data_IF_654475008157
#
_entry.id   IF_654475008157
#
_cell.length_a   1.000
_cell.length_b   1.000
_cell.length_c   1.000
_cell.angle_alpha   90.00
_cell.angle_beta   90.00
_cell.angle_gamma   90.00
#
_symmetry.space_group_name_H-M   'P 1'
#
loop_
_entity.id
_entity.type
_entity.pdbx_description
1 polymer ?
#
# COMPACT_ATOMS: atom_id res chain seq x y z
N UNK A 1 -25.79 3.53 -20.13
CA UNK A 1 -24.72 3.17 -19.58
C UNK A 1 -23.59 3.45 -20.68
N UNK A 2 -23.03 4.56 -20.69
CA UNK A 2 -21.51 5.43 -21.48
C UNK A 2 -21.10 3.78 -21.78
N UNK A 3 -20.40 4.44 -23.26
CA UNK A 3 -19.29 3.32 -23.92
C UNK A 3 -18.03 2.76 -23.08
N UNK A 4 -17.34 4.26 -22.59
CA UNK A 4 -16.64 3.99 -21.17
C UNK A 4 -16.81 2.92 -20.39
N UNK A 5 -18.45 2.85 -19.57
CA UNK A 5 -18.71 2.76 -18.51
C UNK A 5 -18.90 0.93 -18.90
N UNK A 6 -19.56 0.68 -20.20
CA UNK A 6 -19.52 -0.54 -20.86
C UNK A 6 -17.94 -1.14 -20.91
N UNK A 7 -17.09 -0.41 -21.18
CA UNK A 7 -16.14 -1.02 -21.20
C UNK A 7 -15.38 -1.65 -20.00
N UNK A 8 -15.19 -1.08 -19.09
CA UNK A 8 -14.75 -1.20 -17.77
C UNK A 8 -15.92 -2.67 -16.95
N UNK A 9 -16.59 -3.23 -17.86
CA UNK A 9 -17.10 -4.29 -17.30
C UNK A 9 -16.54 -5.41 -17.79
N UNK A 10 -16.05 -5.39 -19.00
CA UNK A 10 -15.43 -6.20 -20.38
C UNK A 10 -14.37 -6.78 -19.60
N UNK A 11 -14.02 -7.83 -19.40
CA UNK A 11 -13.93 -8.97 -18.84
C UNK A 11 -12.11 -9.11 -19.70
N UNK A 12 -12.21 -8.97 -20.93
CA UNK A 12 -11.43 -9.06 -21.59
C UNK A 12 -10.37 -7.55 -21.60
N UNK A 13 -11.00 -6.15 -20.71
CA UNK A 13 -10.04 -5.36 -20.90
C UNK A 13 -9.75 -5.82 -19.42
N UNK A 14 -10.05 -6.19 -18.53
CA UNK A 14 -9.13 -6.14 -17.45
C UNK A 14 -8.17 -7.23 -17.32
N UNK A 15 -8.31 -7.95 -18.06
CA UNK A 15 -7.41 -8.97 -18.75
C UNK A 15 -5.95 -8.47 -19.43
N UNK A 16 -6.23 -7.07 -20.30
CA UNK A 16 -5.23 -6.59 -20.97
C UNK A 16 -4.73 -5.26 -19.97
N UNK A 17 -5.94 -4.66 -18.70
CA UNK A 17 -4.84 -4.07 -18.20
C UNK A 17 -3.71 -5.21 -16.60
N UNK A 18 -4.04 -6.25 -16.48
CA UNK A 18 -3.41 -7.31 -16.45
C UNK A 18 -2.12 -7.99 -16.49
N UNK A 19 -2.39 -7.90 -17.67
CA UNK A 19 -1.24 -8.28 -18.85
C UNK A 19 -0.30 -7.35 -18.94
N UNK A 20 -0.55 -5.82 -18.87
CA UNK A 20 0.10 -5.00 -19.08
C UNK A 20 0.93 -4.87 -16.93
N UNK A 21 -0.18 -4.60 -16.09
CA UNK A 21 0.57 -4.89 -14.91
C UNK A 21 1.82 -6.08 -15.01
N UNK A 22 1.29 -7.27 -15.19
CA UNK A 22 2.07 -8.61 -15.27
C UNK A 22 3.85 -8.25 -15.95
N UNK A 23 3.47 -8.18 -16.68
CA UNK A 23 4.51 -8.35 -17.50
C UNK A 23 5.54 -6.88 -17.82
N UNK A 24 4.77 -5.54 -17.59
CA UNK A 24 6.23 -4.73 -17.07
C UNK A 24 6.33 -5.23 -15.89
N UNK A 25 5.80 -5.61 -14.81
CA UNK A 25 6.48 -5.88 -13.59
C UNK A 25 7.48 -6.48 -13.79
N UNK A 26 7.35 -7.68 -14.48
CA UNK A 26 8.42 -9.00 -14.65
C UNK A 26 9.64 -8.48 -15.64
N UNK A 27 9.29 -7.47 -16.52
CA UNK A 27 10.45 -6.30 -16.94
C UNK A 27 11.16 -5.67 -15.79
N UNK A 28 10.59 -5.23 -15.21
CA UNK A 28 11.20 -4.05 -14.54
C UNK A 28 11.97 -4.91 -13.29
N UNK A 29 11.38 -6.44 -12.60
CA UNK A 29 12.44 -6.99 -11.88
C UNK A 29 13.45 -7.17 -12.23
N UNK A 30 13.17 -7.75 -13.54
CA UNK A 30 14.92 -8.44 -14.65
C UNK A 30 16.06 -7.21 -14.40
N UNK A 31 15.45 -5.67 -15.03
CA UNK A 31 16.59 -4.66 -14.43
C UNK A 31 16.72 -4.46 -13.35
N UNK A 32 16.03 -4.58 -11.97
CA UNK A 32 16.00 -4.55 -10.48
C UNK A 32 17.09 -5.46 -10.57
N UNK A 33 16.98 -6.81 -10.98
CA UNK A 33 18.01 -7.53 -10.67
C UNK A 33 19.14 -7.33 -11.27
N UNK A 34 19.02 -7.00 -12.52
CA UNK A 34 20.51 -6.60 -13.00
C UNK A 34 21.11 -5.44 -12.36
N UNK A 35 20.55 -4.07 -11.28
CA UNK A 35 20.96 -3.30 -10.84
C UNK A 35 21.84 -3.88 -9.18
N UNK A 36 22.05 -5.44 -9.24
CA UNK A 36 22.49 -5.22 -8.16
C UNK A 36 24.39 -5.40 -8.18
N UNK A 37 24.56 -5.15 -9.51
CA UNK A 37 26.05 -4.72 -9.54
C UNK A 37 26.33 -3.17 -9.18
N UNK A 38 25.61 -2.74 -9.10
CA UNK A 38 25.44 -1.31 -8.88
C UNK A 38 25.85 -1.10 -7.17
N UNK A 39 25.34 -2.06 -6.28
CA UNK A 39 25.09 -1.69 -5.02
C UNK A 39 26.31 -1.87 -4.19
N UNK A 40 27.15 -2.50 -4.52
CA UNK A 40 28.88 -2.78 -4.02
C UNK A 40 29.61 -1.69 -4.76
N UNK A 41 29.46 -0.81 -5.72
CA UNK A 41 30.24 0.43 -6.37
C UNK A 41 29.03 2.00 -6.03
N UNK A 42 28.28 1.77 -5.97
CA UNK A 42 26.96 2.99 -5.55
C UNK A 42 26.05 2.50 -4.84
N UNK A 43 25.99 2.29 -3.88
CA UNK A 43 24.14 1.90 -3.23
C UNK A 43 23.75 3.18 -3.22
N UNK A 44 23.87 3.80 -3.02
CA UNK A 44 23.08 5.77 -3.26
C UNK A 44 22.42 5.79 -4.55
N UNK A 45 22.91 5.50 -6.30
CA UNK A 45 22.65 5.24 -7.38
C UNK A 45 21.90 4.40 -7.34
N UNK A 46 22.24 2.77 -6.96
CA UNK A 46 21.90 1.59 -6.55
C UNK A 46 20.13 1.72 -6.12
N UNK A 47 19.97 2.82 -5.21
CA UNK A 47 18.23 2.85 -4.78
C UNK A 47 17.92 4.35 -5.13
N UNK A 48 18.65 5.22 -5.93
CA UNK A 48 18.25 6.10 -6.74
C UNK A 48 17.15 5.57 -7.87
N UNK A 49 18.26 4.61 -8.86
CA UNK A 49 17.46 3.62 -9.86
C UNK A 49 16.26 2.64 -9.53
N UNK A 50 16.49 2.21 -8.28
CA UNK A 50 15.37 1.27 -7.99
C UNK A 50 13.70 1.87 -7.73
N UNK A 51 14.24 3.26 -7.08
CA UNK A 51 13.18 4.37 -6.68
C UNK A 51 12.26 4.24 -8.33
N UNK A 52 13.17 4.60 -9.16
CA UNK A 52 12.17 4.98 -10.48
C UNK A 52 11.89 3.92 -11.66
N UNK A 53 12.33 2.44 -10.80
CA UNK A 53 11.63 1.49 -11.11
C UNK A 53 10.30 0.69 -10.54
N UNK A 54 10.87 1.09 -9.37
CA UNK A 54 9.46 0.81 -8.45
C UNK A 54 8.32 2.14 -8.81
N UNK A 55 8.69 3.37 -9.08
CA UNK A 55 7.40 4.20 -9.78
C UNK A 55 7.10 3.95 -10.88
N UNK A 56 7.49 3.20 -11.55
CA UNK A 56 7.02 2.83 -12.73
C UNK A 56 6.34 1.80 -12.72
N UNK A 57 6.51 0.68 -11.46
CA UNK A 57 5.03 -0.07 -11.37
C UNK A 57 4.33 0.73 -10.37
N UNK A 58 4.71 0.63 -8.85
CA UNK A 58 3.46 1.36 -8.54
C UNK A 58 2.43 2.05 -9.15
N UNK A 59 2.86 3.26 -9.77
CA UNK A 59 2.20 4.25 -10.30
C UNK A 59 1.10 3.58 -11.50
N UNK A 60 1.17 2.37 -12.05
CA UNK A 60 -0.02 1.78 -12.46
C UNK A 60 -1.14 1.17 -11.60
N UNK A 61 -1.20 1.09 -10.41
CA UNK A 61 -2.09 1.05 -9.59
C UNK A 61 -2.39 2.41 -9.32
N UNK A 62 -2.03 3.60 -9.19
CA UNK A 62 -1.95 4.81 -8.75
C UNK A 62 -2.92 5.18 -9.96
N UNK A 63 -2.61 4.81 -11.50
CA UNK A 63 -2.87 5.24 -12.42
C UNK A 63 -5.01 4.69 -12.31
N UNK A 64 -4.63 3.22 -11.93
CA UNK A 64 -6.27 2.23 -11.76
C UNK A 64 -6.79 2.80 -10.82
N UNK A 65 -6.20 3.34 -9.66
CA UNK A 65 -7.48 4.56 -8.91
C UNK A 65 -7.69 5.88 -9.48
N UNK A 66 -6.62 6.38 -9.73
CA UNK A 66 -7.09 7.69 -10.21
C UNK A 66 -8.21 7.94 -11.37
N UNK A 67 -7.50 7.61 -12.36
CA UNK A 67 -7.96 7.60 -13.71
C UNK A 67 -9.55 6.69 -13.79
N UNK A 68 -8.55 5.18 -13.86
CA UNK A 68 -9.62 4.70 -14.19
C UNK A 68 -10.68 4.25 -13.61
N UNK A 69 -10.98 4.14 -12.06
CA UNK A 69 -12.14 4.22 -11.58
C UNK A 69 -12.42 5.62 -11.18
N UNK A 70 -12.16 6.01 -10.97
CA UNK A 70 -12.14 8.17 -10.91
C UNK A 70 -12.45 8.61 -9.60
N UNK A 71 -12.01 7.15 -8.77
CA UNK A 71 -11.75 7.68 -7.14
C UNK A 71 -11.17 8.94 -6.72
N UNK A 72 -11.80 9.31 -5.83
CA UNK A 72 -11.38 10.94 -5.32
C UNK A 72 -10.97 10.59 -3.79
N UNK A 73 -9.59 11.39 -3.46
CA UNK A 73 -8.94 11.28 -2.27
C UNK A 73 -8.96 12.82 -1.81
N UNK A 74 -9.78 13.25 -0.58
CA UNK A 74 -9.19 14.55 -0.15
C UNK A 74 -8.61 14.43 1.04
N UNK A 75 -7.70 15.71 0.90
CA UNK A 75 -6.99 15.55 2.91
C UNK A 75 -7.56 16.73 3.37
N UNK A 76 -8.04 16.27 4.70
CA UNK A 76 -8.04 16.87 6.02
C UNK A 76 -6.88 17.14 6.85
N UNK A 77 -6.37 18.36 7.18
CA UNK A 77 -4.85 18.95 7.76
C UNK A 77 -4.76 20.13 7.88
N UNK A 78 -4.06 20.57 8.41
CA UNK A 78 -3.52 22.49 8.53
C UNK A 78 -2.57 23.04 7.09
N UNK A 79 -2.64 24.02 6.90
CA UNK A 79 -1.33 24.43 5.73
C UNK A 79 0.16 24.21 6.45
N UNK A 80 0.52 24.32 7.14
CA UNK A 80 1.80 24.32 7.27
C UNK A 80 2.04 22.71 7.39
N UNK A 81 1.44 21.90 7.70
CA UNK A 81 1.62 20.51 7.52
C UNK A 81 1.47 19.82 6.11
N UNK A 82 0.48 20.38 5.47
CA UNK A 82 0.52 20.47 4.06
C UNK A 82 2.27 20.84 2.99
N UNK A 83 2.64 21.79 3.31
CA UNK A 83 3.41 22.21 3.29
C UNK A 83 4.96 21.23 3.25
N UNK A 84 4.66 20.67 4.49
CA UNK A 84 6.08 19.97 4.38
C UNK A 84 5.92 18.58 3.87
N UNK A 85 5.03 18.19 3.32
CA UNK A 85 4.31 16.66 2.10
C UNK A 85 5.96 16.62 1.27
N UNK A 86 6.36 15.43 1.21
CA UNK A 86 7.47 15.15 0.12
C UNK A 86 8.39 15.75 0.52
N UNK A 87 8.90 16.58 1.29
CA UNK A 87 10.08 17.39 1.32
C UNK A 87 10.93 17.08 3.05
N UNK A 88 10.12 15.90 3.86
CA UNK A 88 11.20 15.39 4.97
C UNK A 88 10.67 13.80 4.95
N UNK A 89 11.61 13.22 5.61
CA UNK A 89 11.25 11.48 6.00
C UNK A 89 10.65 11.63 7.23
N UNK A 90 9.61 10.79 7.25
CA UNK A 90 8.36 9.97 8.27
C UNK A 90 8.11 8.91 8.33
N UNK A 91 7.68 8.86 9.68
CA UNK A 91 7.32 7.54 9.97
C UNK A 91 5.57 7.87 9.75
N UNK A 92 4.74 6.85 9.25
CA UNK A 92 3.24 7.26 8.54
C UNK A 92 2.60 6.19 9.83
N UNK A 93 1.72 6.49 10.43
CA UNK A 93 0.50 5.75 11.33
C UNK A 93 -0.81 5.48 10.39
N UNK A 94 -1.47 4.70 9.72
CA UNK A 94 -2.57 4.19 9.35
C UNK A 94 -3.19 3.60 9.46
N UNK A 95 -4.74 4.13 9.96
CA UNK A 95 -5.78 2.73 10.50
C UNK A 95 -5.88 1.73 8.77
N UNK A 96 -6.02 0.72 9.23
CA UNK A 96 -6.10 -0.57 8.77
C UNK A 96 -7.90 -1.33 8.29
N UNK A 97 -8.48 -0.49 7.85
CA UNK A 97 -10.01 -0.95 7.90
C UNK A 97 -10.08 -1.22 6.63
N UNK A 98 -9.91 -0.85 4.71
CA UNK A 98 -10.04 -1.66 3.80
C UNK A 98 -9.27 -1.96 3.38
N UNK A 99 -9.65 -2.73 2.36
CA UNK A 99 -8.46 -3.38 1.30
C UNK A 99 -7.62 -2.40 0.76
N UNK A 100 -8.42 -1.70 -0.23
CA UNK A 100 -7.76 -0.59 -0.60
C UNK A 100 -6.87 0.81 0.42
N UNK A 101 -6.53 0.50 1.24
CA UNK A 101 -6.22 1.59 2.49
C UNK A 101 -4.49 2.06 1.94
N UNK A 102 -4.32 1.04 1.51
CA UNK A 102 -2.75 1.05 0.90
C UNK A 102 -2.66 2.31 -0.25
N UNK A 103 -3.73 1.61 -1.59
CA UNK A 103 -3.61 2.54 -2.71
C UNK A 103 -4.15 4.29 -2.31
N UNK A 104 -4.88 4.07 -1.64
CA UNK A 104 -4.97 5.55 -0.79
C UNK A 104 -3.63 6.50 -0.40
N UNK A 105 -3.34 5.60 0.33
CA UNK A 105 -1.95 6.36 0.72
C UNK A 105 -0.77 6.49 -0.75
N UNK A 106 -1.17 5.13 -1.24
CA UNK A 106 0.03 5.66 -2.39
C UNK A 106 -0.31 6.73 -3.74
N UNK A 107 -1.25 6.93 -3.45
CA UNK A 107 -2.23 8.43 -4.24
C UNK A 107 -1.59 9.69 -3.80
N UNK A 108 -1.44 9.69 -2.26
CA UNK A 108 -1.10 10.79 -1.73
C UNK A 108 0.57 10.94 -2.02
N UNK A 109 1.35 9.70 -1.72
CA UNK A 109 2.82 9.50 -1.86
C UNK A 109 3.18 10.30 -3.88
N UNK A 110 2.12 9.81 -4.31
CA UNK A 110 2.11 10.46 -5.83
C UNK A 110 1.93 11.47 -6.08
N UNK A 111 1.21 12.02 -5.28
CA UNK A 111 0.78 13.86 -5.74
C UNK A 111 1.93 14.28 -4.91
N UNK A 112 3.04 14.33 -3.84
CA UNK A 112 3.92 14.51 -3.36
C UNK A 112 5.10 14.41 -3.67
N UNK A 113 5.49 13.01 -4.60
CA UNK A 113 6.66 12.95 -5.26
C UNK A 113 7.69 11.78 -4.63
N UNK A 114 6.99 10.98 -3.84
CA UNK A 114 7.40 10.06 -2.98
C UNK A 114 7.03 8.36 -2.90
N UNK A 115 6.43 8.42 -4.34
CA UNK A 115 5.92 7.33 -4.33
C UNK A 115 6.93 6.43 -4.41
N UNK A 116 7.27 6.33 -4.89
CA UNK A 116 9.00 5.34 -5.79
C UNK A 116 9.47 4.81 -4.12
N UNK A 117 9.83 5.59 -3.09
CA UNK A 117 10.49 5.70 -1.92
C UNK A 117 9.51 5.60 -0.82
N UNK A 118 7.88 5.18 -1.19
CA UNK A 118 7.41 4.97 0.10
C UNK A 118 7.48 3.37 0.15
N UNK A 119 7.56 3.03 1.72
CA UNK A 119 8.18 2.12 2.85
C UNK A 119 7.23 1.60 3.26
N UNK A 120 6.84 0.27 3.70
CA UNK A 120 5.91 -0.10 4.84
C UNK A 120 6.81 -1.21 5.43
N UNK A 121 6.46 -1.75 7.06
CA UNK A 121 6.69 -2.96 7.55
C UNK A 121 6.25 -3.80 7.19
N UNK A 122 6.75 -4.96 5.90
CA UNK A 122 5.60 -6.11 5.59
C UNK A 122 5.74 -7.18 6.13
N UNK A 123 4.80 -8.49 5.83
CA UNK A 123 5.07 -9.63 6.14
C UNK A 123 6.10 -10.33 5.06
N UNK A 124 6.64 -11.48 5.78
CA UNK A 124 7.40 -11.65 5.36
C UNK A 124 7.15 -12.46 3.95
N UNK A 125 5.83 -13.11 4.31
CA UNK A 125 4.62 -14.08 3.50
C UNK A 125 4.66 -13.34 1.71
N UNK A 126 4.89 -11.75 2.03
CA UNK A 126 4.71 -11.00 0.82
C UNK A 126 6.06 -10.92 0.22
N UNK A 127 7.19 -11.41 0.40
CA UNK A 127 8.30 -11.18 0.17
C UNK A 127 8.23 -12.48 -0.96
N UNK A 128 7.38 -13.52 -1.05
CA UNK A 128 7.18 -14.68 -2.13
C UNK A 128 6.10 -13.67 -2.85
N UNK A 129 5.24 -12.62 -3.21
CA UNK A 129 4.55 -12.31 -4.08
C UNK A 129 5.37 -11.97 -5.42
N UNK A 130 5.32 -12.29 -6.38
CA UNK A 130 5.82 -11.94 -7.64
C UNK A 130 5.83 -10.66 -7.85
N UNK A 131 6.19 -9.81 -8.53
CA UNK A 131 6.33 -8.28 -9.05
C UNK A 131 6.78 -7.37 -7.44
N UNK A 132 5.42 -7.62 -6.31
CA UNK A 132 5.64 -6.80 -5.35
C UNK A 132 6.42 -7.32 -4.14
N UNK A 133 7.11 -8.22 -3.80
CA UNK A 133 7.66 -8.81 -3.26
C UNK A 133 9.45 -8.24 -3.52
N UNK A 134 9.26 -8.98 -4.81
CA UNK A 134 10.57 -8.55 -5.16
C UNK A 134 10.63 -6.91 -5.22
N UNK A 135 10.15 -6.38 -6.09
CA UNK A 135 10.31 -4.69 -6.10
C UNK A 135 10.92 -4.22 -4.35
N UNK A 136 9.91 -4.93 -3.58
CA UNK A 136 10.37 -4.28 -2.21
C UNK A 136 11.19 -4.80 -1.52
N UNK A 137 11.55 -6.33 -1.96
CA UNK A 137 13.61 -6.43 -1.76
C UNK A 137 14.27 -5.29 -2.46
N UNK A 138 14.33 -5.41 -3.47
CA UNK A 138 15.09 -4.37 -4.21
C UNK A 138 15.16 -2.59 -3.52
N UNK A 139 14.03 -2.30 -3.36
CA UNK A 139 13.58 -1.64 -1.99
C UNK A 139 14.21 -1.26 -0.62
N UNK A 140 14.66 -2.28 -0.57
CA UNK A 140 15.32 -2.89 0.73
C UNK A 140 14.24 -2.94 2.36
N UNK A 141 13.07 -3.43 1.48
CA UNK A 141 11.94 -3.00 2.33
C UNK A 141 12.32 -4.00 4.00
N UNK A 142 11.62 -3.47 4.79
CA UNK A 142 11.69 -4.69 5.82
C UNK A 142 10.98 -5.47 5.84
N UNK A 143 10.81 -7.09 5.90
CA UNK A 143 9.88 -8.08 5.87
C UNK A 143 10.07 -8.50 7.79
N UNK A 144 8.95 -9.04 7.90
CA UNK A 144 8.75 -9.58 9.46
C UNK A 144 7.88 -11.01 9.55
N UNK A 145 8.22 -11.62 10.15
CA UNK A 145 6.97 -13.00 10.03
C UNK A 145 6.32 -12.99 11.23
N UNK A 146 6.39 -11.62 12.05
CA UNK A 146 5.18 -11.20 13.22
C UNK A 146 5.63 -11.84 14.56
N UNK A 147 6.86 -11.96 14.94
CA UNK A 147 7.48 -12.90 15.78
C UNK A 147 8.68 -12.47 16.45
N UNK A 148 8.56 -10.89 17.73
CA UNK A 148 9.27 -10.46 17.67
C UNK A 148 10.95 -10.93 17.57
N UNK A 149 10.89 -12.07 18.86
CA UNK A 149 12.26 -12.84 18.73
C UNK A 149 13.07 -13.06 18.17
N UNK A 150 11.98 -13.81 16.70
CA UNK A 150 12.70 -13.97 15.65
C UNK A 150 12.90 -13.27 14.53
N UNK A 151 12.54 -11.89 15.03
CA UNK A 151 12.47 -10.81 13.92
C UNK A 151 13.55 -9.44 14.30
N UNK A 152 13.84 -9.54 15.54
CA UNK A 152 14.15 -8.37 16.37
C UNK A 152 15.60 -7.61 15.49
N UNK A 153 16.70 -8.88 15.07
CA UNK A 153 17.80 -7.78 14.25
C UNK A 153 17.24 -8.04 13.52
N UNK A 154 16.84 -8.23 12.69
CA UNK A 154 16.46 -8.09 10.93
C UNK A 154 15.55 -6.87 11.22
N UNK A 155 14.55 -6.25 11.90
CA UNK A 155 13.87 -5.51 11.45
C UNK A 155 14.77 -4.31 11.99
N UNK A 156 15.71 -4.38 13.44
CA UNK A 156 16.55 -3.30 13.33
C UNK A 156 17.80 -2.78 12.46
N UNK A 157 17.94 -4.22 11.89
CA UNK A 157 19.48 -3.55 11.31
C UNK A 157 18.84 -3.47 9.60
N UNK A 158 17.39 -3.86 8.86
CA UNK A 158 16.73 -3.23 8.25
C UNK A 158 16.40 -1.86 8.49
N UNK A 159 15.82 -1.14 9.59
CA UNK A 159 15.31 0.23 9.57
C UNK A 159 16.84 0.96 9.65
N UNK A 160 17.89 0.59 10.72
CA UNK A 160 19.22 1.58 10.32
C UNK A 160 19.56 1.46 8.89
N UNK A 161 19.71 0.31 8.22
CA UNK A 161 19.61 0.61 6.65
C UNK A 161 19.17 2.16 5.71
N UNK A 162 18.07 2.33 6.46
CA UNK A 162 17.40 3.25 5.62
C UNK A 162 17.56 4.85 5.87
N UNK A 163 18.57 4.70 7.07
CA UNK A 163 19.15 5.94 7.99
C UNK A 163 19.49 6.85 6.71
N UNK A 164 20.66 6.35 5.56
CA UNK A 164 21.05 6.81 4.89
C UNK A 164 20.38 6.99 3.28
N UNK A 165 19.17 6.86 2.92
CA UNK A 165 18.10 6.41 1.90
C UNK A 165 18.31 7.77 1.64
N UNK A 166 18.78 8.22 0.46
CA UNK A 166 18.78 9.17 -0.71
C UNK A 166 17.52 10.11 -1.05
N UNK A 167 16.34 9.60 -1.07
CA UNK A 167 15.17 10.10 -1.37
C UNK A 167 14.11 10.20 -0.01
N UNK A 168 13.47 11.14 -0.09
CA UNK A 168 12.38 11.53 1.11
C UNK A 168 11.61 10.36 1.21
N UNK A 169 11.35 9.80 2.14
CA UNK A 169 11.02 8.36 2.71
C UNK A 169 9.84 8.45 3.56
N UNK A 170 8.90 7.81 3.15
CA UNK A 170 7.12 7.93 3.93
C UNK A 170 7.02 6.44 4.46
N UNK A 171 7.68 6.44 5.69
CA UNK A 171 7.14 4.43 5.98
C UNK A 171 6.46 4.38 7.03
N UNK A 172 5.37 3.90 6.21
CA UNK A 172 4.17 3.64 6.54
C UNK A 172 4.24 2.16 7.58
N UNK A 173 3.16 2.27 8.86
CA UNK A 173 2.98 1.14 9.55
C UNK A 173 1.71 1.48 9.94
N UNK A 174 0.97 -0.06 9.95
CA UNK A 174 -0.29 -0.16 10.01
C UNK A 174 -0.46 -0.98 12.17
N UNK A 175 -0.17 0.11 12.72
CA UNK A 175 0.15 -0.30 13.99
C UNK A 175 -1.00 -1.23 14.57
N UNK A 176 -2.43 -1.40 14.02
CA UNK A 176 -3.02 -2.33 14.63
C UNK A 176 -2.66 -3.44 14.02
N UNK A 177 -1.48 -4.27 13.07
CA UNK A 177 -1.04 -5.35 13.05
C UNK A 177 -2.06 -5.86 12.12
N UNK A 178 -3.22 -6.23 11.60
CA UNK A 178 -3.97 -6.74 10.67
C UNK A 178 -5.08 -5.81 10.38
N UNK A 179 -6.25 -5.85 9.14
CA UNK A 179 -7.46 -5.06 9.06
C UNK A 179 -8.47 -5.74 10.35
N UNK A 180 -8.98 -4.31 10.62
CA UNK A 180 -10.33 -4.83 11.49
C UNK A 180 -11.29 -5.45 10.45
N UNK A 181 -11.76 -6.77 11.48
CA UNK A 181 -13.10 -7.63 11.16
C UNK A 181 -13.80 -7.21 12.73
N UNK A 182 -15.09 -7.23 12.77
CA UNK A 182 -15.72 -7.26 13.86
C UNK A 182 -15.29 -8.56 14.78
N UNK A 183 -15.17 -9.40 14.73
CA UNK A 183 -14.49 -10.93 15.36
C UNK A 183 -12.96 -10.59 15.96
N UNK A 184 -12.29 -9.58 15.17
CA UNK A 184 -10.87 -8.94 15.57
C UNK A 184 -11.06 -7.94 16.18
N UNK A 185 -12.01 -7.39 16.31
CA UNK A 185 -12.10 -6.26 17.37
C UNK A 185 -12.94 -6.25 18.61
N UNK A 186 -13.66 -7.52 18.87
CA UNK A 186 -14.29 -8.20 19.62
C UNK A 186 -12.63 -8.64 20.68
N UNK A 187 -11.50 -9.66 20.26
CA UNK A 187 -10.36 -9.86 20.25
C UNK A 187 -10.14 -9.06 20.89
N UNK A 188 -9.83 -7.51 20.24
CA UNK A 188 -8.77 -6.62 20.12
C UNK A 188 -9.73 -5.69 21.70
N UNK A 189 -10.54 -6.06 22.06
CA UNK A 189 -11.41 -5.26 23.14
C UNK A 189 -10.98 -6.18 24.36
N UNK A 190 -10.93 -8.05 24.06
CA UNK A 190 -10.86 -8.66 25.66
C UNK A 190 -9.19 -8.52 26.13
N UNK A 191 -8.59 -8.30 25.13
CA UNK A 191 -7.13 -7.70 25.39
C UNK A 191 -6.66 -6.30 25.91
N UNK A 192 -7.34 -5.74 25.61
CA UNK A 192 -7.52 -4.37 26.05
C UNK A 192 -7.66 -4.22 27.48
N UNK A 193 -9.23 -4.76 27.50
CA UNK A 193 -9.67 -5.17 29.14
C UNK A 193 -8.47 -5.64 29.92
N UNK A 194 -8.22 -7.38 29.75
CA UNK A 194 -6.98 -7.76 30.70
C UNK A 194 -5.73 -7.12 30.91
N UNK A 195 -5.49 -6.00 30.21
CA UNK A 195 -4.17 -5.60 29.93
C UNK A 195 -4.99 -3.78 30.99
N UNK A 196 -6.13 -3.83 31.05
CA UNK A 196 -6.59 -2.35 31.86
C UNK A 196 -6.35 -1.11 31.09
N UNK A 197 -6.56 -1.39 29.19
CA UNK A 197 -6.20 -0.63 28.40
C UNK A 197 -7.40 -0.01 28.22
N UNK A 198 -8.31 1.15 27.67
CA UNK A 198 -9.15 1.94 27.43
C UNK A 198 -9.31 0.71 26.02
N UNK A 199 -10.94 0.71 26.04
CA UNK A 199 -11.58 0.22 24.38
C UNK A 199 -11.89 0.94 23.64
N UNK A 200 -11.51 0.64 22.57
CA UNK A 200 -11.77 1.64 21.32
C UNK A 200 -12.82 1.05 20.27
N UNK A 201 -13.81 2.01 19.75
CA UNK A 201 -14.94 1.96 19.10
C UNK A 201 -14.68 1.37 17.78
N UNK A 202 -13.68 2.04 17.47
CA UNK A 202 -13.60 1.71 15.77
C UNK A 202 -12.15 1.22 15.20
N UNK A 203 -11.53 1.50 16.02
CA UNK A 203 -9.96 0.53 15.69
C UNK A 203 -10.00 -0.44 16.68
N UNK A 204 -8.68 -1.44 16.16
CA UNK A 204 -8.02 -2.25 16.72
C UNK A 204 -6.87 -1.68 17.99
N UNK A 205 -6.41 -2.69 18.94
CA UNK A 205 -5.43 -1.73 20.32
C UNK A 205 -4.31 -1.65 19.38
N UNK A 206 -3.40 -0.75 19.07
CA UNK A 206 -2.22 -0.76 18.39
C UNK A 206 -1.05 -1.82 19.09
N UNK A 207 -0.22 -2.52 18.41
CA UNK A 207 0.55 -2.91 18.79
C UNK A 207 1.98 -2.05 18.77
N UNK A 208 2.53 -1.79 19.62
CA UNK A 208 3.70 -0.60 20.21
C UNK A 208 4.99 -1.40 19.57
N UNK A 209 5.40 -2.29 19.58
CA UNK A 209 7.15 -2.73 19.51
C UNK A 209 7.64 -2.53 17.95
N UNK A 210 6.71 -2.68 17.12
CA UNK A 210 6.85 -2.07 15.40
C UNK A 210 7.29 -0.50 15.71
N UNK A 211 6.21 0.21 16.19
CA UNK A 211 6.22 1.68 16.12
C UNK A 211 7.71 2.30 17.04
N UNK A 212 8.03 1.72 18.12
CA UNK A 212 8.64 2.11 19.30
C UNK A 212 10.25 1.60 18.56
N UNK A 213 10.01 0.56 17.78
CA UNK A 213 11.65 0.43 16.80
C UNK A 213 11.41 1.02 15.96
N UNK A 214 10.85 1.40 15.47
CA UNK A 214 11.32 2.34 13.77
C UNK A 214 11.32 3.67 14.71
N UNK A 215 10.46 4.45 15.53
CA UNK A 215 10.95 5.36 16.35
C UNK A 215 12.71 5.57 16.92
N UNK A 216 12.93 4.71 17.31
CA UNK A 216 13.95 4.64 17.74
C UNK A 216 15.05 4.32 16.76
N UNK A 217 15.43 3.39 16.10
CA UNK A 217 16.13 3.09 14.74
C UNK A 217 15.94 4.54 13.77
N UNK A 218 15.02 5.66 13.55
CA UNK A 218 15.39 6.15 12.60
C UNK A 218 15.59 7.76 13.27
N UNK A 219 15.62 7.77 14.58
CA UNK A 219 15.89 9.00 14.68
C UNK A 219 16.90 9.48 14.33
N UNK A 220 17.01 10.93 14.19
CA UNK A 220 17.91 11.45 13.31
C UNK A 220 17.71 11.39 11.78
N UNK A 221 16.98 10.42 11.14
CA UNK A 221 16.49 10.91 9.98
C UNK A 221 15.28 10.91 9.51
N UNK A 222 14.60 10.56 10.13
CA UNK A 222 12.72 10.86 9.79
C UNK A 222 12.59 12.10 10.84
N UNK A 223 11.73 13.45 10.54
CA UNK A 223 11.49 14.50 11.18
C UNK A 223 10.09 14.72 11.66
N UNK A 224 9.51 13.47 11.30
CA UNK A 224 8.09 13.37 12.29
C UNK A 224 7.63 12.30 12.16
N UNK A 225 6.22 12.63 12.49
CA UNK A 225 4.86 11.39 12.65
C UNK A 225 3.73 11.71 11.94
N UNK A 226 3.53 11.31 11.07
CA UNK A 226 2.03 11.71 10.52
C UNK A 226 1.38 10.19 11.13
N UNK A 227 0.31 10.84 11.58
CA UNK A 227 -0.58 10.22 12.17
C UNK A 227 -2.08 10.27 11.04
N UNK A 228 -2.44 9.54 10.54
CA UNK A 228 -3.51 9.26 9.28
C UNK A 228 -4.53 8.15 9.84
N UNK A 229 -5.83 9.31 9.18
CA UNK A 229 -7.47 8.27 9.47
C UNK A 229 -7.87 8.69 8.53
N UNK A 230 -8.14 7.27 7.56
CA UNK A 230 -8.59 7.32 6.47
C UNK A 230 -10.31 6.39 6.83
N UNK A 231 -11.18 7.14 6.21
CA UNK A 231 -12.19 6.55 5.66
C UNK A 231 -12.84 6.91 4.06
N UNK A 232 -13.92 6.21 4.12
CA UNK A 232 -14.64 6.38 2.73
C UNK A 232 -16.33 6.94 3.25
N UNK A 233 -16.14 8.23 2.04
CA UNK A 233 -17.62 8.50 2.37
C UNK A 233 -19.04 7.45 2.52
N UNK A 234 -20.09 7.57 2.59
CA UNK A 234 -21.63 6.85 2.29
C UNK A 234 -21.31 5.30 3.17
N UNK A 235 -19.88 4.92 3.62
CA UNK A 235 -19.77 3.85 4.76
C UNK A 235 -19.47 2.73 3.90
N UNK A 236 -19.07 2.90 2.77
CA UNK A 236 -18.89 2.26 1.37
C UNK A 236 -17.69 1.37 1.80
N UNK A 237 -17.46 -0.03 1.29
CA UNK A 237 -16.54 -0.92 1.73
C UNK A 237 -15.89 -1.22 0.03
N UNK A 238 -14.60 -0.23 -0.34
CA UNK A 238 -13.51 -1.01 -1.17
C UNK A 238 -12.87 -1.68 -1.53
N UNK A 239 -13.10 -2.02 -2.91
CA UNK A 239 -12.24 -2.96 -2.84
C UNK A 239 -11.38 -3.22 -4.32
N UNK A 240 -10.55 -3.74 -4.26
CA UNK A 240 -9.41 -3.40 -5.81
C UNK A 240 -10.29 -4.08 -6.81
N UNK A 241 -11.29 -4.93 -6.50
CA UNK A 241 -11.95 -5.92 -8.15
C UNK A 241 -13.04 -4.56 -8.26
N UNK A 242 -14.00 -3.58 -7.04
CA UNK A 242 -14.60 -2.13 -7.50
C UNK A 242 -13.77 -1.54 -8.55
N UNK A 243 -12.99 -1.30 -7.92
CA UNK A 243 -11.71 -0.14 -9.11
C UNK A 243 -11.58 -0.57 -10.10
N UNK A 244 -11.25 -1.48 -10.37
CA UNK A 244 -11.20 -2.52 -11.95
C UNK A 244 -12.36 -2.53 -12.43
N UNK A 245 -13.55 -2.86 -11.87
CA UNK A 245 -14.69 -2.70 -12.35
C UNK A 245 -15.37 -1.33 -12.91
N UNK A 246 -14.36 -0.65 -12.45
CA UNK A 246 -14.57 1.38 -12.73
C UNK A 246 -15.33 1.71 -11.96
N UNK A 247 -15.42 0.92 -10.27
CA UNK A 247 -16.45 1.86 -9.21
C UNK A 247 -15.98 3.08 -8.73
N UNK A 248 -15.89 4.43 -8.36
CA UNK A 248 -16.06 5.05 -8.09
C UNK A 248 -15.79 5.32 -6.65
N UNK A 249 -14.96 5.87 -5.49
CA UNK A 249 -15.08 5.92 -4.53
C UNK A 249 -14.55 7.43 -4.25
N UNK A 250 -15.19 7.46 -2.70
CA UNK A 250 -14.59 9.06 -2.54
C UNK A 250 -13.87 8.77 -0.87
N UNK A 251 -12.59 8.85 -0.71
CA UNK A 251 -11.66 8.83 0.32
C UNK A 251 -11.64 9.84 0.56
N UNK A 252 -11.84 9.97 2.31
CA UNK A 252 -11.19 11.29 2.87
C UNK A 252 -10.23 11.03 3.83
N UNK A 253 -9.10 11.32 3.93
CA UNK A 253 -7.88 11.72 4.88
C UNK A 253 -7.31 12.20 5.61
N UNK A 254 -7.65 12.32 7.29
CA UNK A 254 -7.38 13.36 7.92
C UNK A 254 -5.63 13.04 8.46
N UNK A 255 -4.96 13.94 8.43
CA UNK A 255 -3.30 13.96 8.51
C UNK A 255 -3.17 14.91 9.82
N UNK A 256 -2.79 14.40 10.83
CA UNK A 256 -1.91 15.07 11.79
C UNK A 256 -0.24 15.09 12.00
N UNK A 257 0.65 16.30 11.70
CA UNK A 257 1.95 16.00 12.02
C UNK A 257 2.72 15.84 13.54
N UNK A 258 3.22 15.31 14.01
CA UNK A 258 3.82 15.62 14.81
C UNK A 258 5.27 15.58 14.74
N UNK A 259 6.02 16.36 15.16
CA UNK A 259 7.69 16.46 15.05
C UNK A 259 8.15 15.47 15.68
N UNK A 260 9.26 14.94 15.17
CA UNK A 260 9.81 13.53 15.92
C UNK A 260 10.33 13.59 17.49
N UNK A 261 11.02 15.11 18.00
CA UNK A 261 11.25 15.63 19.10
C UNK A 261 10.00 15.55 19.83
N UNK A 262 8.84 15.54 19.94
CA UNK A 262 7.30 15.66 20.82
C UNK A 262 7.39 13.93 21.21
N UNK A 263 7.99 13.25 20.34
CA UNK A 263 7.69 11.36 20.39
C UNK A 263 8.84 11.30 21.45
N UNK A 264 8.30 10.48 22.39
CA UNK A 264 9.26 9.60 23.53
C UNK A 264 10.07 9.11 23.31
N UNK A 265 11.28 9.36 23.96
CA UNK A 265 12.25 8.40 23.62
C UNK A 265 12.00 7.35 24.78
N UNK A 266 12.17 6.96 25.55
CA UNK A 266 11.67 5.70 26.25
C UNK A 266 10.58 5.02 25.44
N UNK A 267 11.10 3.53 25.53
CA UNK A 267 10.31 2.70 25.05
C UNK A 267 8.49 2.58 25.24
N UNK A 268 8.62 2.48 26.39
CA UNK A 268 7.23 2.26 27.19
C UNK A 268 6.92 3.94 27.35
N UNK A 269 7.09 4.78 27.39
CA UNK A 269 6.28 6.02 26.98
C UNK A 269 6.30 6.20 25.78
N UNK A 270 6.78 6.13 24.64
CA UNK A 270 6.37 6.00 23.52
C UNK A 270 5.41 5.43 23.07
N UNK A 271 5.12 3.71 23.57
CA UNK A 271 4.14 2.86 23.76
C UNK A 271 2.52 3.99 24.59
N UNK A 272 3.06 4.24 25.62
CA UNK A 272 2.14 5.03 25.78
C UNK A 272 1.43 6.28 24.80
N UNK A 273 2.60 6.71 24.29
CA UNK A 273 1.97 7.42 23.83
C UNK A 273 1.11 7.09 21.77
N UNK A 274 1.60 5.77 21.38
CA UNK A 274 0.57 5.27 20.41
C UNK A 274 -0.83 4.91 21.18
N UNK A 275 -0.71 4.65 22.28
CA UNK A 275 -2.09 4.01 23.05
C UNK A 275 -3.16 5.06 23.23
N UNK A 276 -2.40 6.35 23.26
CA UNK A 276 -3.42 7.69 23.23
C UNK A 276 -3.57 8.47 21.68
N UNK A 277 -2.65 8.03 21.04
CA UNK A 277 -2.86 8.85 19.35
C UNK A 277 -4.13 7.83 18.77
N UNK A 278 -4.22 6.37 19.82
CA UNK A 278 -5.39 5.89 18.76
C UNK A 278 -6.38 5.83 19.69
N UNK A 279 -6.34 6.20 20.70
CA UNK A 279 -7.96 6.86 21.49
C UNK A 279 -8.39 8.31 20.53
N UNK A 280 -7.59 9.19 20.37
CA UNK A 280 -7.98 10.44 19.85
C UNK A 280 -8.28 9.93 18.10
N UNK A 281 -7.41 9.11 17.45
CA UNK A 281 -8.15 9.00 16.16
C UNK A 281 -9.00 8.01 16.61
N UNK A 282 -9.63 6.88 17.27
CA UNK A 282 -11.47 6.93 17.40
C UNK A 282 -12.57 7.65 17.41
N UNK A 283 -11.72 8.75 18.43
CA UNK A 283 -12.65 9.82 18.49
C UNK A 283 -12.95 10.47 17.39
N UNK A 284 -11.82 10.30 16.11
CA UNK A 284 -12.02 11.76 15.19
C UNK A 284 -13.05 10.43 14.10
N UNK A 285 -12.87 9.36 14.86
CA UNK A 285 -13.77 8.28 13.62
C UNK A 285 -15.40 8.23 14.10
N UNK A 286 -15.61 8.48 15.30
CA UNK A 286 -17.04 8.99 15.82
C UNK A 286 -17.39 10.25 15.32
N UNK A 287 -16.95 11.19 15.48
CA UNK A 287 -16.87 12.31 14.28
C UNK A 287 -17.30 12.64 13.39
N UNK A 288 -16.62 11.75 12.49
CA UNK A 288 -16.60 11.43 11.12
C UNK A 288 -18.04 10.69 10.70
N UNK A 289 -18.26 9.60 11.69
CA UNK A 289 -19.17 8.98 11.59
C UNK A 289 -20.34 9.80 11.90
N UNK A 290 -20.64 10.77 12.92
CA UNK A 290 -21.97 11.54 12.89
C UNK A 290 -21.92 12.97 12.07
N UNK A 291 -21.23 13.63 11.70
CA UNK A 291 -20.72 14.71 10.68
C UNK A 291 -20.63 14.30 8.70
N UNK A 292 -19.85 13.32 8.98
CA UNK A 292 -19.52 12.73 7.49
C UNK A 292 -18.65 13.24 6.72
N UNK A 293 -17.70 14.22 8.02
CA UNK A 293 -16.83 14.99 7.16
C UNK A 293 -15.49 15.24 8.25
N UNK A 294 -14.19 14.72 8.27
CA UNK A 294 -13.15 15.04 8.89
C UNK A 294 -13.00 16.56 9.28
N UNK A 295 -12.63 16.96 10.73
CA UNK A 295 -11.94 18.37 10.98
C UNK A 295 -10.96 19.01 10.07
N UNK A 296 -10.53 20.55 10.41
CA UNK A 296 -9.60 20.70 9.36
C UNK A 296 -9.71 21.43 7.96
N UNK A 297 -8.77 22.16 7.51
CA UNK A 297 -8.88 22.61 6.22
C UNK A 297 -8.50 21.27 5.25
N UNK A 298 -9.61 22.03 4.16
CA UNK A 298 -9.92 20.51 3.09
C UNK A 298 -9.21 20.90 1.87
N UNK A 299 -8.04 19.78 1.53
CA UNK A 299 -7.57 20.50 0.20
C UNK A 299 -7.43 18.65 -0.36
N UNK A 300 -7.74 19.40 -2.05
CA UNK A 300 -7.61 18.52 -2.89
C UNK A 300 -6.43 18.63 -3.83
N UNK A 301 -5.04 17.60 -3.30
CA UNK A 301 -4.15 18.12 -4.02
C UNK A 301 -4.00 17.45 -6.09
N UNK A 302 -3.57 18.43 -6.93
CA UNK A 302 -3.82 18.27 -8.08
C UNK A 302 -3.52 16.39 -8.45
N UNK A 303 -3.95 15.40 -9.60
CA UNK A 303 -3.60 14.56 -10.11
C UNK A 303 -2.57 15.11 -10.93
N UNK A 304 -1.23 14.03 -10.97
CA UNK A 304 -0.19 14.18 -11.89
C UNK A 304 -0.47 13.51 -12.93
N UNK A 305 -0.78 13.85 -14.08
CA UNK A 305 -0.48 12.85 -15.59
C UNK A 305 0.42 12.00 -15.46
N UNK A 306 1.81 11.76 -14.74
CA UNK A 306 2.82 10.74 -15.08
C UNK A 306 2.35 9.40 -14.65
N UNK A 307 0.80 9.04 -14.25
CA UNK A 307 0.80 7.58 -13.64
C UNK A 307 0.05 6.87 -15.13
N UNK A 308 -0.67 8.35 -15.47
CA UNK A 308 -1.24 7.54 -17.10
C UNK A 308 -0.26 7.72 -18.09
N UNK A 309 -0.03 8.78 -17.79
CA UNK A 309 1.41 8.59 -19.42
C UNK A 309 2.29 7.39 -19.31
N UNK A 310 3.33 6.84 -18.12
CA UNK A 310 3.86 5.83 -18.04
C UNK A 310 2.74 4.28 -17.95
N UNK A 311 1.22 4.34 -17.65
CA UNK A 311 0.54 3.12 -17.85
C UNK A 311 0.20 3.11 -19.67
N UNK A 312 -0.24 4.53 -20.24
CA UNK A 312 -0.11 4.01 -21.75
C UNK A 312 1.15 3.98 -22.36
N UNK A 313 2.25 4.35 -21.95
CA UNK A 313 3.58 3.93 -22.53
C UNK A 313 4.13 2.22 -22.65
N UNK A 314 3.84 2.10 -21.26
CA UNK A 314 3.70 0.40 -21.25
C UNK A 314 2.67 -0.14 -22.11
N UNK A 315 1.75 0.25 -21.88
CA UNK A 315 -0.17 -0.56 -23.09
C UNK A 315 0.57 -0.50 -24.43
N UNK A 316 1.15 0.77 -24.72
CA UNK A 316 1.71 0.69 -26.35
C UNK A 316 2.56 -0.35 -26.46
N UNK A 317 3.44 -0.39 -25.92
CA UNK A 317 5.09 -1.22 -25.79
C UNK A 317 4.33 -3.00 -25.76
N UNK A 318 3.73 -3.23 -24.78
CA UNK A 318 3.30 -4.27 -24.51
C UNK A 318 2.21 -4.90 -25.43
N UNK A 319 1.10 -4.13 -25.76
CA UNK A 319 -0.05 -4.42 -26.19
C UNK A 319 -0.26 -4.42 -27.96
N UNK A 320 0.59 -3.41 -28.38
CA UNK A 320 1.05 -3.64 -29.83
C UNK A 320 1.26 -5.13 -30.42
N UNK A 321 2.71 -5.76 -29.53
CA UNK A 321 2.90 -6.50 -30.39
C UNK A 321 2.17 -8.23 -30.09
N UNK A 322 1.58 -7.83 -28.95
CA UNK A 322 0.64 -9.01 -28.42
C UNK A 322 -0.91 -8.90 -29.33
N UNK A 323 -1.54 -7.78 -29.59
CA UNK A 323 -2.14 -8.08 -30.93
C UNK A 323 -1.96 -8.26 -32.08
N UNK A 324 -0.53 -7.84 -33.08
CA UNK A 324 -0.03 -8.20 -34.47
C UNK A 324 0.08 -10.13 -33.68
N UNK A 325 0.47 -10.64 -33.10
CA UNK A 325 0.80 -12.00 -32.44
C UNK A 325 -0.77 -12.62 -32.25
N UNK A 326 -1.63 -12.31 -31.62
CA UNK A 326 -2.97 -12.77 -31.85
C UNK A 326 -3.82 -13.36 -32.82
N UNK A 327 -3.29 -11.68 -33.71
CA UNK A 327 -3.85 -11.87 -34.82
C UNK A 327 -3.52 -12.49 -35.94
N UNK A 328 -2.25 -12.79 -36.06
CA UNK A 328 -1.18 -13.55 -36.82
C UNK A 328 -1.62 -15.45 -36.02
N UNK A 329 -2.15 -15.80 -35.04
CA UNK A 329 -2.48 -16.74 -34.29
C UNK A 329 -3.83 -16.86 -35.52
N UNK A 330 -5.12 -16.33 -35.28
CA UNK A 330 -6.38 -16.50 -36.01
C UNK A 330 -6.19 -17.04 -37.15
N UNK A 331 -5.74 -15.60 -37.56
CA UNK A 331 -5.27 -15.85 -39.32
C UNK A 331 -4.77 -17.29 -39.90
N UNK A 332 -4.12 -17.65 -39.01
CA UNK A 332 -3.46 -19.03 -39.19
C UNK A 332 -4.07 -19.86 -39.55
N UNK A 333 -5.66 -19.83 -39.04
CA UNK A 333 -6.53 -20.69 -39.24
C UNK A 333 -6.16 -22.34 -38.30
N UNK A 334 -5.25 -21.99 -37.81
CA UNK A 334 -4.63 -23.23 -37.26
C UNK A 334 -5.23 -23.86 -35.88
N UNK A 335 -5.68 -24.99 -35.58
CA UNK A 335 -6.50 -24.96 -34.12
C UNK A 335 -5.70 -25.12 -33.00
N UNK A 336 -4.67 -25.81 -33.26
CA UNK A 336 -3.49 -26.17 -32.20
C UNK A 336 -3.21 -24.61 -31.94
N UNK A 337 -2.43 -23.78 -32.67
CA UNK A 337 -2.34 -22.37 -31.99
C UNK A 337 -2.91 -21.27 -31.46
N UNK A 338 -4.26 -21.49 -31.97
CA UNK A 338 -5.71 -20.75 -31.28
C UNK A 338 -5.98 -21.82 -30.03
N UNK A 339 -6.22 -22.79 -29.77
CA UNK A 339 -5.91 -23.38 -28.43
C UNK A 339 -5.10 -23.38 -27.40
N UNK A 340 -3.35 -23.16 -27.96
CA UNK A 340 -2.46 -22.82 -27.02
C UNK A 340 -2.27 -21.60 -26.27
N UNK A 341 -2.94 -20.34 -27.42
CA UNK A 341 -2.95 -19.02 -27.10
C UNK A 341 -4.03 -18.49 -26.30
N UNK A 342 -5.35 -19.01 -26.35
CA UNK A 342 -6.58 -18.90 -25.68
C UNK A 342 -5.70 -19.96 -24.17
N UNK A 343 -5.43 -21.28 -23.68
CA UNK A 343 -4.42 -21.37 -22.68
C UNK A 343 -3.78 -20.80 -21.96
N UNK A 344 -2.55 -20.03 -22.62
CA UNK A 344 -2.04 -18.69 -21.98
C UNK A 344 -2.94 -17.78 -21.86
N UNK A 345 -3.87 -17.44 -22.23
CA UNK A 345 -4.84 -16.13 -21.90
C UNK A 345 -5.51 -16.91 -20.47
N UNK A 346 -6.15 -18.21 -20.75
CA UNK A 346 -6.57 -18.15 -19.30
C UNK A 346 -5.45 -18.65 -17.93
N UNK A 347 -4.50 -19.09 -18.27
CA UNK A 347 -3.26 -19.37 -17.41
C UNK A 347 -3.13 -17.76 -16.79
N UNK A 348 -3.04 -16.84 -17.92
CA UNK A 348 -2.58 -15.55 -16.89
C UNK A 348 -3.44 -14.98 -16.50
N UNK A 349 -4.87 -14.83 -17.07
CA UNK A 349 -6.41 -14.48 -15.92
C UNK A 349 -6.21 -15.04 -14.72
N UNK A 350 -5.51 -16.48 -14.22
CA UNK A 350 -5.93 -17.08 -13.13
C UNK A 350 -4.14 -16.65 -12.37
N UNK A 351 -3.55 -16.37 -12.60
CA UNK A 351 -2.30 -15.42 -12.10
C UNK A 351 -2.84 -14.16 -11.61
N UNK A 352 -3.47 -13.20 -12.79
CA UNK A 352 -3.74 -11.90 -12.04
C UNK A 352 -4.74 -12.09 -10.76
N UNK A 353 -6.11 -12.95 -10.91
CA UNK A 353 -6.68 -13.25 -9.69
C UNK A 353 -5.85 -13.79 -8.79
N UNK A 354 -5.33 -14.36 -8.28
CA UNK A 354 -4.25 -14.87 -7.07
C UNK A 354 -3.79 -13.63 -6.78
N UNK A 355 -3.41 -12.76 -7.63
CA UNK A 355 -2.56 -11.22 -7.19
C UNK A 355 -3.74 -10.28 -6.70
N UNK A 356 -4.99 -10.40 -7.19
CA UNK A 356 -5.86 -9.81 -6.62
C UNK A 356 -6.07 -10.11 -4.88
N UNK A 357 -6.19 -11.43 -5.03
CA UNK A 357 -6.98 -12.48 -3.61
C UNK A 357 -5.83 -12.18 -2.53
N UNK A 358 -4.24 -12.01 -2.70
CA UNK A 358 -3.66 -11.41 -1.85
C UNK A 358 -4.42 -9.73 -0.85
N UNK A 359 -4.68 -9.02 -1.87
CA UNK A 359 -5.19 -7.90 -1.08
C UNK A 359 -6.59 -8.22 -0.36
N UNK A 360 -7.43 -9.49 -0.46
CA UNK A 360 -8.77 -9.43 0.53
C UNK A 360 -8.38 -9.49 1.64
N UNK A 361 -9.60 -9.02 2.24
CA UNK A 361 -9.39 -8.94 3.82
C UNK A 361 -9.81 -10.63 4.75
N UNK A 362 -10.29 -11.50 3.57
CA UNK A 362 -10.60 -13.13 4.62
C UNK A 362 -9.57 -13.47 4.68
N UNK A 363 -7.92 -13.27 3.46
CA UNK A 363 -6.94 -13.66 3.51
C UNK A 363 -6.00 -13.17 4.56
N UNK A 364 -6.40 -11.99 5.37
CA UNK A 364 -5.64 -11.33 6.51
C UNK A 364 -5.31 -12.38 7.67
N UNK A 365 -4.51 -11.84 8.57
CA UNK A 365 -3.58 -12.56 9.62
C UNK A 365 -5.03 -13.64 10.53
N UNK A 366 -5.03 -14.88 10.93
CA UNK A 366 -5.75 -15.58 11.67
C UNK A 366 -5.39 -15.02 13.17
N UNK A 367 -5.21 -14.23 13.07
CA UNK A 367 -4.66 -13.69 14.95
C UNK A 367 -5.63 -13.27 15.64
N UNK A 368 -5.35 -14.56 17.20
CA UNK A 368 -6.67 -14.26 18.01
C UNK A 368 -7.58 -15.43 17.95
N UNK A 369 -8.00 -16.06 16.74
CA UNK A 369 -8.55 -17.40 16.10
C UNK A 369 -8.53 -18.40 16.60
N UNK A 370 -8.55 -19.02 17.52
CA UNK A 370 -8.48 -19.95 18.56
C UNK A 370 -8.85 -21.51 17.54
N UNK A 371 -10.23 -20.82 16.63
CA UNK A 371 -10.72 -21.82 15.46
C UNK A 371 -10.13 -22.05 14.17
N UNK A 372 -8.56 -21.33 14.12
CA UNK A 372 -7.56 -21.37 12.92
C UNK A 372 -6.36 -22.21 13.65
N UNK A 373 -6.23 -22.58 14.92
CA UNK A 373 -5.32 -23.37 15.40
C UNK A 373 -5.36 -24.26 15.39
N UNK A 374 -6.69 -25.19 14.77
CA UNK A 374 -7.37 -26.64 15.06
C UNK A 374 -7.01 -27.24 13.35
N UNK A 375 -6.47 -26.11 12.29
CA UNK A 375 -6.21 -26.54 11.12
C UNK A 375 -4.72 -26.06 10.49
N UNK A 376 -3.28 -26.07 11.03
CA UNK A 376 -2.24 -26.17 10.78
C UNK A 376 -1.92 -27.89 11.99
#
# INVERSE_FOLDING_TARGET
>A
MGFIAFLKTQFIVHLLIGFVFVVSGLIINFIQLCTLVLWPINKQFYRRVNCRLAYSLWSQLVMLLEWWSGTECTLFSDEATVNTFGKEHVIIILNHNFEIDFLCGWTMTERFGVLGSSKVLAKRELLYVPLIGWTWYFLEIVFCKRKWEEDRDTVIEGLKRLADYPEYMWFLLYCEGTRFTETKHRISMEVAESKGLPKLKYHLLPRTKGFTTAVQCLRGTVSAVYDVTLNFRGNKNPSLLGILYGKKYEADMCVRRFPLEDIPQDEKEAANWLHKLYQEKDALQEMYNQEGIFPGQQFKPPRRPWTLLNFLFWATVLLSPLFTFGFGVFASGSPLLILAFLGLVGAASFGVRRLIGVTEIEKGSSYGNQEFKKKE
#
